data_IF_993213573859
#
_entry.id   IF_993213573859
#
_cell.length_a   1.000
_cell.length_b   1.000
_cell.length_c   1.000
_cell.angle_alpha   90.00
_cell.angle_beta   90.00
_cell.angle_gamma   90.00
#
_symmetry.space_group_name_H-M   'P 1'
#
loop_
_entity.id
_entity.type
_entity.pdbx_description
1 polymer ?
#
# COMPACT_ATOMS: atom_id res chain seq x y z
N UNK A 1 45.67 -34.98 9.71
CA UNK A 1 45.10 -34.08 10.33
C UNK A 1 45.16 -32.28 9.99
N UNK A 2 46.13 -32.20 8.31
CA UNK A 2 46.73 -30.81 7.82
C UNK A 2 45.75 -30.61 6.76
N UNK A 3 44.47 -31.09 6.20
CA UNK A 3 43.86 -30.84 5.21
C UNK A 3 42.12 -30.54 5.63
N UNK A 4 41.86 -30.68 7.08
CA UNK A 4 40.49 -30.47 7.83
C UNK A 4 41.33 -29.36 8.35
N UNK A 5 42.13 -28.39 8.49
CA UNK A 5 41.98 -27.41 8.78
C UNK A 5 41.89 -25.96 7.92
N UNK A 6 42.48 -26.21 6.52
CA UNK A 6 42.95 -25.76 5.19
C UNK A 6 41.21 -25.94 4.41
N UNK A 7 40.31 -26.80 4.78
CA UNK A 7 38.70 -27.01 4.45
C UNK A 7 38.03 -25.66 5.52
N UNK A 8 38.55 -25.65 6.42
CA UNK A 8 37.77 -24.99 7.36
C UNK A 8 37.51 -23.19 7.43
N UNK A 9 38.85 -22.99 6.78
CA UNK A 9 39.20 -21.63 6.70
C UNK A 9 38.73 -21.25 5.21
N UNK A 10 38.78 -22.41 4.50
CA UNK A 10 37.90 -21.44 3.21
C UNK A 10 36.37 -21.92 3.35
N UNK A 11 35.98 -22.62 3.80
CA UNK A 11 34.34 -23.02 3.93
C UNK A 11 33.60 -21.73 5.15
N UNK A 12 34.45 -21.44 5.92
CA UNK A 12 33.83 -20.69 7.17
C UNK A 12 33.61 -19.08 6.38
N UNK A 13 34.33 -18.81 5.81
CA UNK A 13 34.10 -17.37 4.65
C UNK A 13 32.91 -17.67 3.96
N UNK A 14 32.88 -18.49 3.08
CA UNK A 14 31.68 -18.91 2.28
C UNK A 14 30.77 -18.90 2.77
N UNK A 15 30.56 -19.73 3.95
CA UNK A 15 28.87 -19.69 4.42
C UNK A 15 28.77 -18.59 5.63
N UNK A 16 29.55 -17.84 5.85
CA UNK A 16 29.42 -16.32 6.26
C UNK A 16 28.79 -15.21 5.32
N UNK A 17 29.55 -15.90 3.92
CA UNK A 17 28.95 -14.73 2.94
C UNK A 17 27.67 -15.11 2.80
N UNK A 18 27.56 -16.00 2.34
CA UNK A 18 25.82 -17.02 2.79
C UNK A 18 24.81 -16.84 3.28
N UNK A 19 24.98 -16.61 4.71
CA UNK A 19 24.29 -16.05 5.86
C UNK A 19 23.79 -14.53 5.67
N UNK A 20 25.31 -13.76 4.96
CA UNK A 20 24.61 -11.94 5.06
C UNK A 20 23.85 -12.57 3.88
N UNK A 21 24.18 -13.16 2.89
CA UNK A 21 23.41 -12.77 1.03
C UNK A 21 21.83 -13.25 1.65
N UNK A 22 21.55 -14.41 2.22
CA UNK A 22 20.43 -14.83 3.20
C UNK A 22 19.87 -13.48 3.86
N UNK A 23 20.38 -12.65 4.79
CA UNK A 23 19.74 -11.94 5.83
C UNK A 23 19.62 -10.33 5.05
N UNK A 24 20.14 -10.25 3.97
CA UNK A 24 19.74 -9.24 3.04
C UNK A 24 18.62 -9.62 2.44
N UNK A 25 18.19 -10.97 1.93
CA UNK A 25 17.11 -11.43 0.20
C UNK A 25 16.04 -11.96 1.82
N UNK A 26 15.92 -12.83 3.10
CA UNK A 26 14.90 -13.06 3.23
C UNK A 26 13.85 -12.13 3.41
N UNK A 27 14.11 -10.88 4.30
CA UNK A 27 12.97 -10.05 4.41
C UNK A 27 12.38 -9.53 3.71
N UNK A 28 13.18 -9.29 2.09
CA UNK A 28 12.37 -8.55 0.95
C UNK A 28 11.48 -9.80 0.23
N UNK A 29 11.54 -11.19 0.66
CA UNK A 29 10.41 -12.02 -0.07
C UNK A 29 9.37 -12.21 1.10
N UNK A 30 9.04 -11.58 1.97
CA UNK A 30 8.13 -11.53 2.74
C UNK A 30 7.54 -10.65 2.64
N UNK A 31 7.67 -9.71 1.99
CA UNK A 31 6.54 -8.36 1.41
C UNK A 31 6.70 -8.05 -0.22
N UNK A 32 5.77 -9.16 -0.03
CA UNK A 32 4.65 -9.40 -1.09
C UNK A 32 3.47 -9.39 -1.16
N UNK A 33 3.02 -8.42 -1.37
CA UNK A 33 1.13 -8.18 -0.93
C UNK A 33 0.49 -8.33 -2.31
N UNK A 34 -0.23 -9.43 -2.06
CA UNK A 34 -1.28 -9.87 -2.96
C UNK A 34 -2.53 -9.57 -3.52
N UNK A 35 -3.12 -8.52 -2.73
CA UNK A 35 -4.90 -8.33 -2.74
C UNK A 35 -4.61 -6.90 -3.25
N UNK A 36 -5.10 -6.25 -4.21
CA UNK A 36 -5.58 -5.48 -4.96
C UNK A 36 -6.26 -4.47 -3.88
N UNK A 37 -6.45 -3.01 -4.27
CA UNK A 37 -7.51 -2.06 -3.08
C UNK A 37 -8.29 -1.10 -4.35
N UNK A 38 -8.81 -0.63 -3.81
CA UNK A 38 -9.37 0.87 -4.29
C UNK A 38 -9.72 1.65 -2.81
N UNK A 39 -9.48 2.97 -2.83
CA UNK A 39 -9.65 4.08 -2.02
C UNK A 39 -9.81 5.27 -2.78
N UNK A 40 -9.76 6.44 -2.23
CA UNK A 40 -10.02 7.64 -2.84
C UNK A 40 -8.86 8.98 -2.05
N UNK A 41 -9.00 10.27 -2.31
CA UNK A 41 -8.44 11.51 -1.91
C UNK A 41 -9.51 12.33 -1.76
N UNK A 42 -9.87 12.36 -0.66
CA UNK A 42 -10.99 13.39 -0.20
C UNK A 42 -10.14 14.68 0.05
N UNK A 43 -11.19 16.27 -0.79
CA UNK A 43 -10.16 16.78 -0.95
C UNK A 43 -11.42 17.73 -0.21
N UNK A 44 -12.28 17.75 0.35
CA UNK A 44 -13.36 18.32 1.01
C UNK A 44 -14.58 17.74 1.66
N UNK A 45 -15.74 18.36 0.76
CA UNK A 45 -17.43 17.81 1.34
C UNK A 45 -17.59 16.42 0.83
N UNK A 46 -17.71 16.15 -0.07
CA UNK A 46 -17.77 14.72 -0.70
C UNK A 46 -16.85 13.79 -0.71
N UNK A 47 -17.35 12.72 0.19
CA UNK A 47 -16.26 11.21 -0.21
C UNK A 47 -17.32 9.89 -0.66
N UNK A 48 -16.18 8.96 0.02
CA UNK A 48 -17.04 7.80 -0.69
C UNK A 48 -16.62 6.91 0.58
N UNK A 49 -18.03 5.75 0.78
CA UNK A 49 -17.75 5.09 1.59
C UNK A 49 -18.41 3.85 1.22
N UNK A 50 -17.48 2.90 1.56
CA UNK A 50 -18.28 1.34 1.30
C UNK A 50 -19.19 1.04 2.43
N UNK A 51 -20.71 0.56 1.83
CA UNK A 51 -21.57 0.30 2.79
C UNK A 51 -22.27 -0.44 1.92
N UNK A 52 -22.70 -1.33 2.84
CA UNK A 52 -23.52 -2.82 2.19
C UNK A 52 -22.74 -3.66 0.89
N UNK A 53 -21.27 -3.56 0.66
CA UNK A 53 -20.51 -4.10 -0.17
C UNK A 53 -20.73 -3.07 -1.29
N UNK A 54 -20.98 -1.56 -1.34
CA UNK A 54 -21.12 -1.06 -2.49
C UNK A 54 -20.61 0.10 -1.93
N UNK A 55 -19.59 0.79 -3.20
CA UNK A 55 -19.39 2.40 -3.21
C UNK A 55 -20.50 3.09 -3.08
N UNK A 56 -20.68 4.06 -1.92
CA UNK A 56 -21.60 4.75 -2.30
C UNK A 56 -20.61 6.52 -1.73
N UNK A 57 -21.43 7.35 -2.93
CA UNK A 57 -21.01 8.66 -2.64
C UNK A 57 -21.80 9.44 -1.35
N UNK A 58 -21.01 10.32 -0.49
CA UNK A 58 -21.36 10.77 0.66
C UNK A 58 -21.49 12.72 0.64
N UNK A 59 -22.36 13.01 0.34
CA UNK A 59 -22.19 14.49 0.37
C UNK A 59 -22.59 14.69 1.92
N UNK A 60 -21.59 15.66 2.43
CA UNK A 60 -21.24 16.14 3.55
C UNK A 60 -21.48 17.85 3.71
N UNK A 61 -22.03 18.44 2.77
CA UNK A 61 -22.01 19.79 2.72
C UNK A 61 -23.52 20.07 1.76
N UNK A 62 -24.21 19.37 1.47
CA UNK A 62 -25.45 19.68 1.32
C UNK A 62 -25.44 20.69 -0.19
N UNK A 63 -24.74 20.36 -0.83
CA UNK A 63 -24.65 21.30 -1.81
C UNK A 63 -24.07 20.95 -3.18
N UNK A 64 -24.59 21.31 -4.29
CA UNK A 64 -24.99 20.53 -6.04
C UNK A 64 -23.38 19.43 -6.17
N UNK A 65 -23.43 18.84 -6.27
CA UNK A 65 -22.38 17.60 -6.62
C UNK A 65 -21.17 17.75 -7.53
N UNK A 66 -20.85 18.84 -8.23
CA UNK A 66 -20.55 18.57 -9.78
C UNK A 66 -19.14 19.62 -9.25
N UNK A 67 -18.82 19.99 -8.27
CA UNK A 67 -17.41 21.36 -8.37
C UNK A 67 -16.26 20.39 -7.59
N UNK A 68 -16.16 19.59 -7.16
CA UNK A 68 -15.11 18.52 -6.41
C UNK A 68 -14.97 17.40 -6.11
N UNK A 69 -15.83 16.50 -6.82
CA UNK A 69 -15.81 15.30 -6.82
C UNK A 69 -14.34 14.71 -6.47
N UNK A 70 -14.26 13.74 -5.19
CA UNK A 70 -13.24 12.77 -5.23
C UNK A 70 -13.33 11.97 -6.27
N UNK A 71 -11.95 11.70 -6.42
CA UNK A 71 -11.30 10.33 -7.57
C UNK A 71 -11.23 8.80 -6.92
N UNK A 72 -11.47 8.02 -7.26
CA UNK A 72 -11.79 6.90 -7.34
C UNK A 72 -10.39 6.17 -8.11
N UNK A 73 -9.07 5.73 -7.66
CA UNK A 73 -8.41 4.76 -7.91
C UNK A 73 -8.42 3.17 -7.43
N UNK A 74 -8.48 2.45 -8.04
CA UNK A 74 -7.77 1.29 -8.25
C UNK A 74 -6.35 0.59 -8.18
N UNK A 75 -5.79 0.32 -6.99
CA UNK A 75 -4.23 0.09 -7.68
C UNK A 75 -4.06 -1.81 -7.47
N UNK A 76 -3.60 -2.02 -8.65
CA UNK A 76 -2.86 -2.93 -9.12
C UNK A 76 -1.43 -3.89 -8.20
N UNK A 77 -1.82 -4.40 -7.56
CA UNK A 77 -0.36 -5.07 -6.83
C UNK A 77 0.21 -5.58 -7.72
N UNK A 78 0.06 -6.19 -8.49
CA UNK A 78 0.77 -7.14 -9.74
C UNK A 78 1.46 -6.07 -10.63
N UNK A 79 1.00 -5.22 -11.29
CA UNK A 79 1.75 -4.18 -12.07
C UNK A 79 2.34 -3.07 -11.01
N UNK A 80 1.62 -2.43 -10.08
CA UNK A 80 1.79 -1.32 -8.74
C UNK A 80 1.62 -0.34 -9.77
N UNK A 81 0.83 -0.02 -10.59
CA UNK A 81 0.24 0.89 -10.91
C UNK A 81 -1.59 1.43 -9.81
N UNK A 82 -1.94 2.75 -10.36
CA UNK A 82 -2.46 2.78 -10.14
C UNK A 82 -3.74 3.65 -11.09
N UNK A 83 -4.82 2.73 -11.37
CA UNK A 83 -5.61 3.32 -12.39
C UNK A 83 -6.90 3.86 -11.59
N UNK A 84 -7.36 4.98 -12.39
CA UNK A 84 -8.11 5.50 -12.26
C UNK A 84 -9.26 5.05 -12.80
N UNK A 85 -10.54 5.30 -11.58
CA UNK A 85 -12.02 4.10 -12.34
C UNK A 85 -13.17 5.30 -11.57
N UNK A 86 -14.02 4.82 -12.31
CA UNK A 86 -15.50 5.55 -11.83
C UNK A 86 -16.28 4.40 -11.46
N UNK A 87 -17.28 5.49 -10.32
CA UNK A 87 -18.41 4.44 -9.03
C UNK A 87 -18.81 3.62 -10.01
N UNK A 88 -19.03 3.40 -11.06
CA UNK A 88 -19.87 1.89 -11.80
C UNK A 88 -18.57 1.00 -11.68
N UNK A 89 -17.83 1.04 -12.31
CA UNK A 89 -16.75 0.16 -12.36
C UNK A 89 -16.47 -0.70 -10.80
N UNK A 90 -15.94 0.77 -10.28
CA UNK A 90 -15.71 0.37 -8.32
C UNK A 90 -17.10 -0.49 -7.84
N UNK A 91 -17.84 -0.26 -8.05
CA UNK A 91 -19.18 -0.76 -7.40
C UNK A 91 -19.06 -2.74 -8.37
N UNK A 92 -18.62 -2.86 -9.37
CA UNK A 92 -18.88 -4.78 -10.67
C UNK A 92 -17.10 -5.19 -9.42
N UNK A 93 -16.77 -4.57 -8.48
CA UNK A 93 -15.86 -4.93 -7.67
C UNK A 93 -16.00 -5.63 -6.47
N UNK A 94 -16.04 -7.00 -6.41
CA UNK A 94 -16.13 -7.59 -4.95
C UNK A 94 -15.44 -6.36 -3.75
N UNK A 95 -15.57 -6.43 -2.93
CA UNK A 95 -15.04 -5.45 -1.90
C UNK A 95 -14.70 -6.17 -0.79
N UNK A 96 -13.67 -6.34 0.10
CA UNK A 96 -14.11 -6.41 1.76
C UNK A 96 -13.66 -5.27 2.16
N UNK A 97 -14.24 -5.05 3.51
CA UNK A 97 -14.66 -4.10 4.43
C UNK A 97 -13.43 -4.63 5.25
N UNK A 98 -12.10 -4.41 5.18
CA UNK A 98 -11.30 -4.87 6.25
C UNK A 98 -10.25 -4.18 6.20
N UNK A 99 -9.39 -3.44 7.19
CA UNK A 99 -8.21 -2.55 7.61
C UNK A 99 -7.67 -3.02 7.12
N UNK A 100 -7.40 -4.73 7.23
CA UNK A 100 -6.13 -5.60 6.73
C UNK A 100 -6.60 -6.54 5.67
N UNK A 101 -5.20 -6.70 4.64
CA UNK A 101 -5.91 -7.18 3.45
C UNK A 101 -5.74 -8.76 4.12
N UNK A 102 -6.53 -9.98 3.76
CA UNK A 102 -6.25 -11.45 3.80
C UNK A 102 -4.59 -11.97 3.97
N UNK A 103 -3.78 -11.18 3.11
CA UNK A 103 -2.34 -11.29 3.04
C UNK A 103 -1.50 -10.81 4.12
N UNK A 104 -1.91 -10.00 4.80
CA UNK A 104 -1.82 -9.09 6.11
C UNK A 104 -1.42 -7.88 6.03
N UNK A 105 -1.51 -7.42 5.08
CA UNK A 105 -0.81 -5.61 4.46
C UNK A 105 -2.46 -4.69 5.13
N UNK A 106 -1.89 -3.44 5.56
CA UNK A 106 -2.41 -2.29 5.69
C UNK A 106 -2.30 -1.26 4.58
N UNK A 107 -3.25 -0.66 4.07
CA UNK A 107 -2.63 0.54 3.50
C UNK A 107 -2.79 1.93 4.86
N UNK A 108 -1.44 2.48 4.32
CA UNK A 108 -1.27 3.86 5.29
C UNK A 108 -0.88 4.55 4.35
N UNK A 109 -1.13 6.08 5.03
CA UNK A 109 -0.17 7.02 4.81
C UNK A 109 0.51 7.91 5.84
N UNK A 110 1.35 8.17 5.19
CA UNK A 110 2.40 9.07 5.98
C UNK A 110 2.38 10.40 6.21
N UNK A 111 2.13 10.39 7.38
CA UNK A 111 1.60 11.80 8.18
C UNK A 111 2.92 12.58 9.20
N UNK A 112 3.73 12.01 8.25
CA UNK A 112 5.27 12.54 9.41
C UNK A 112 5.56 13.85 9.07
N UNK A 113 5.52 14.82 10.64
CA UNK A 113 6.22 15.80 10.72
C UNK A 113 7.21 15.71 10.98
N UNK A 114 8.66 15.50 10.40
CA UNK A 114 9.64 14.88 10.62
C UNK A 114 10.32 15.76 11.46
N UNK A 115 10.98 15.32 12.81
CA UNK A 115 11.66 15.95 13.77
C UNK A 115 13.28 16.80 13.65
N UNK A 116 13.47 16.12 12.04
CA UNK A 116 14.79 16.43 11.36
C UNK A 116 14.33 17.10 10.45
N UNK A 117 13.61 18.25 10.27
CA UNK A 117 13.37 19.34 9.17
C UNK A 117 13.11 18.74 7.14
N UNK A 118 12.51 17.64 7.57
CA UNK A 118 12.34 17.12 5.98
C UNK A 118 11.07 17.37 5.40
N UNK A 119 10.47 17.78 4.72
CA UNK A 119 9.31 18.17 4.00
C UNK A 119 8.56 17.01 4.17
N UNK A 120 7.10 17.41 4.75
CA UNK A 120 5.90 16.67 4.76
C UNK A 120 5.76 15.88 3.51
N UNK A 121 6.11 14.86 3.16
CA UNK A 121 5.55 13.76 1.95
C UNK A 121 4.28 13.30 2.53
N UNK A 122 3.02 13.07 1.79
CA UNK A 122 2.24 12.55 1.90
C UNK A 122 2.04 11.14 0.91
N UNK A 123 3.07 10.22 1.37
CA UNK A 123 3.25 9.05 0.54
C UNK A 123 2.55 7.72 0.89
N UNK A 124 2.06 7.53 0.01
CA UNK A 124 1.31 5.41 0.59
C UNK A 124 2.15 4.81 0.61
N UNK A 125 2.12 3.72 1.57
CA UNK A 125 2.66 2.37 1.66
C UNK A 125 1.86 1.42 2.20
N UNK A 126 2.19 0.62 1.87
CA UNK A 126 1.77 -0.86 2.38
C UNK A 126 2.39 -1.55 3.33
N UNK A 127 1.66 -1.47 4.91
CA UNK A 127 2.48 -1.84 5.73
C UNK A 127 2.52 -3.60 6.31
N UNK A 128 3.41 -4.20 6.63
CA UNK A 128 2.96 -5.77 6.60
C UNK A 128 4.40 -6.52 7.06
N UNK A 129 4.23 -7.90 7.82
CA UNK A 129 5.06 -8.85 8.09
C UNK A 129 6.78 -8.29 8.08
N UNK A 130 6.49 -7.13 8.70
CA UNK A 130 8.05 -6.72 9.43
C UNK A 130 8.46 -5.64 8.77
N UNK A 131 7.89 -5.00 7.36
CA UNK A 131 8.42 -3.70 7.11
C UNK A 131 7.72 -3.19 5.83
N UNK A 132 7.31 -2.13 4.89
CA UNK A 132 6.66 -1.24 4.26
C UNK A 132 7.13 -1.26 2.89
N UNK A 133 6.23 -1.21 1.98
CA UNK A 133 6.20 -0.96 0.44
C UNK A 133 5.57 0.94 0.19
N UNK A 134 6.27 1.31 -0.34
CA UNK A 134 6.03 2.36 -1.01
C UNK A 134 4.75 2.11 -2.14
N UNK A 135 3.87 2.81 -2.67
CA UNK A 135 3.05 2.90 -3.16
C UNK A 135 3.42 4.18 -3.88
N UNK A 136 3.44 4.43 -5.32
CA UNK A 136 3.67 5.79 -6.11
C UNK A 136 2.37 6.40 -6.19
N UNK A 137 1.57 7.28 -6.03
CA UNK A 137 0.73 7.90 -5.42
C UNK A 137 0.71 8.91 -7.04
N UNK A 138 -0.46 9.16 -7.61
CA UNK A 138 -0.88 10.27 -8.43
C UNK A 138 -0.86 11.95 -7.78
N UNK A 139 0.49 12.96 -8.54
CA UNK A 139 1.04 13.85 -8.37
C UNK A 139 -0.38 14.87 -7.51
N UNK A 140 -1.32 14.96 -8.08
CA UNK A 140 -2.15 16.20 -8.37
C UNK A 140 -3.40 15.56 -6.56
N UNK A 141 -2.88 14.51 -6.22
CA UNK A 141 -3.72 14.49 -5.01
C UNK A 141 -2.92 14.16 -3.78
N UNK A 142 -1.91 14.87 -3.41
CA UNK A 142 -0.86 14.45 -2.53
C UNK A 142 -1.53 14.86 -1.22
N UNK A 143 -2.63 15.84 -1.09
CA UNK A 143 -3.17 16.98 -0.50
C UNK A 143 -4.36 16.92 0.60
N UNK A 144 -4.61 15.51 -0.34
CA UNK A 144 -6.26 15.10 0.03
C UNK A 144 -6.34 14.11 1.51
N UNK A 145 -6.70 13.65 2.25
CA UNK A 145 -7.26 12.81 3.17
C UNK A 145 -7.70 11.69 2.28
N UNK A 146 -6.82 10.20 2.97
CA UNK A 146 -6.99 9.24 2.39
C UNK A 146 -8.26 8.68 2.48
N UNK A 147 -8.75 7.86 2.11
CA UNK A 147 -10.03 7.31 1.64
C UNK A 147 -9.93 5.85 1.43
N UNK A 148 -10.03 4.48 2.19
CA UNK A 148 -9.57 3.33 1.82
C UNK A 148 -11.18 2.70 1.71
N UNK A 149 -11.03 2.20 1.08
CA UNK A 149 -11.87 1.75 0.44
C UNK A 149 -12.43 0.22 0.71
N UNK A 150 -11.61 -0.66 -0.15
CA UNK A 150 -11.25 -1.92 0.53
C UNK A 150 -10.62 -2.73 -0.09
N UNK A 151 -10.35 -3.92 0.05
CA UNK A 151 -9.41 -5.12 -0.29
C UNK A 151 -10.27 -5.27 -1.71
N UNK A 152 -10.17 -5.58 -3.00
CA UNK A 152 -10.35 -6.65 -4.31
C UNK A 152 -10.36 -8.18 -3.36
N UNK A 153 -11.52 -8.55 -3.46
CA UNK A 153 -11.66 -10.09 -3.38
C UNK A 153 -10.84 -11.05 -4.84
N UNK A 154 -9.87 -11.62 -4.86
CA UNK A 154 -9.34 -12.33 -5.90
C UNK A 154 -10.23 -13.67 -5.60
#
# INVERSE_FOLDING_TARGET
>A
MRDRTLVMVLVFPVIFFLILAGLVWVPRIWLNPEYDFVYSFDQGCDTFELKNTKIQEIDRCGGSLDQNKPDLYYYNVDSKDNEKIDLENANELSLLDQEKSPDGFVLKKDNNNSVFGGGSSNNLYLQGKGGSLSIDTPEEHKYGQLVFLGWVKK
#
